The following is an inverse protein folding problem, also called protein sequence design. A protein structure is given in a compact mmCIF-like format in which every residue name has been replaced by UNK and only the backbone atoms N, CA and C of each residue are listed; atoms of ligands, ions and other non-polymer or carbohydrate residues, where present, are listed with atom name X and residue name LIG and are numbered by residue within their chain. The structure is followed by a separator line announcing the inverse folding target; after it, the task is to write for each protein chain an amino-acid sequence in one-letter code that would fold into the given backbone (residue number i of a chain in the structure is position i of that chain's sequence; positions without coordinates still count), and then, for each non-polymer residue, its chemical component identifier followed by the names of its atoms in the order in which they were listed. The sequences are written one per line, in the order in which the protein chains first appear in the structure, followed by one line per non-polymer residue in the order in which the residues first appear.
data_IF_442793180404
#
_entry.id   IF_442793180404
#
_cell.length_a   1.000
_cell.length_b   1.000
_cell.length_c   1.000
_cell.angle_alpha   90.00
_cell.angle_beta   90.00
_cell.angle_gamma   90.00
#
_symmetry.space_group_name_H-M   'P 1'
#
loop_
_entity.id
_entity.type
_entity.pdbx_description
1 polymer ?
#
# COMPACT_ATOMS: atom_id res chain seq x y z
N UNK A 1 -7.44 -20.12 32.05
CA UNK A 1 -6.91 -20.43 30.99
C UNK A 1 -7.76 -19.49 29.83
N UNK A 2 -7.67 -18.22 29.72
CA UNK A 2 -6.59 -17.47 30.00
C UNK A 2 -5.50 -17.02 29.01
N UNK A 3 -5.82 -17.56 27.42
CA UNK A 3 -4.44 -17.42 26.71
C UNK A 3 -5.53 -17.39 25.42
N UNK A 4 -6.56 -17.18 25.48
CA UNK A 4 -7.39 -16.50 23.90
C UNK A 4 -6.61 -14.79 24.01
N UNK A 5 -5.69 -14.59 23.01
CA UNK A 5 -4.39 -13.99 22.98
C UNK A 5 -4.80 -12.51 23.04
N UNK A 6 -3.73 -11.84 23.68
CA UNK A 6 -3.39 -10.65 23.50
C UNK A 6 -2.80 -10.09 22.20
N UNK A 7 -3.03 -11.28 21.47
CA UNK A 7 -2.79 -11.44 19.94
C UNK A 7 -3.99 -10.72 19.20
N UNK A 8 -5.23 -10.66 18.89
CA UNK A 8 -6.52 -10.31 18.57
C UNK A 8 -6.47 -8.57 19.08
N UNK A 9 -6.17 -8.25 20.15
CA UNK A 9 -5.75 -6.83 20.44
C UNK A 9 -4.41 -6.13 19.57
N UNK A 10 -3.30 -6.67 19.49
CA UNK A 10 -2.34 -6.82 18.92
C UNK A 10 -2.45 -6.83 17.29
N UNK A 11 -4.07 -7.14 16.79
CA UNK A 11 -3.87 -7.12 14.96
C UNK A 11 -3.64 -6.17 15.02
N UNK A 12 -2.89 -5.80 13.92
CA UNK A 12 -2.37 -4.39 13.48
C UNK A 12 -3.59 -3.83 12.88
N UNK A 13 -3.93 -2.57 13.18
CA UNK A 13 -4.39 -1.42 12.40
C UNK A 13 -4.89 -2.26 11.21
N UNK A 14 -6.46 -2.71 11.04
CA UNK A 14 -7.08 -2.55 9.89
C UNK A 14 -7.62 -1.21 8.62
N UNK A 15 -6.18 -1.24 9.03
CA UNK A 15 -5.95 0.15 7.68
C UNK A 15 -6.07 -0.68 6.07
N UNK A 16 -7.22 -0.65 5.87
CA UNK A 16 -7.88 -0.89 4.66
C UNK A 16 -6.58 -0.02 3.45
N UNK A 17 -5.69 0.56 3.84
CA UNK A 17 -4.81 0.70 2.35
C UNK A 17 -4.72 -0.29 0.78
N UNK A 18 -4.65 0.98 0.23
CA UNK A 18 -4.49 0.32 -1.40
C UNK A 18 -3.45 -0.92 -1.40
N UNK A 19 -2.32 -1.16 -0.70
CA UNK A 19 -1.52 -2.17 -0.09
C UNK A 19 -2.17 -3.19 0.45
N UNK A 20 -3.02 -3.14 1.22
CA UNK A 20 -3.34 -4.65 2.06
C UNK A 20 -4.42 -5.20 1.16
N UNK A 21 -5.13 -4.10 0.14
CA UNK A 21 -6.30 -4.85 -0.85
C UNK A 21 -5.82 -5.44 -1.62
N UNK A 22 -4.40 -4.99 -2.23
CA UNK A 22 -3.45 -5.39 -3.50
C UNK A 22 -3.47 -6.85 -3.23
N UNK A 23 -2.41 -6.99 -1.71
CA UNK A 23 -1.97 -8.16 -1.25
C UNK A 23 -3.03 -9.20 -0.94
N UNK A 24 -4.13 -9.01 -0.60
CA UNK A 24 -5.38 -9.92 -0.23
C UNK A 24 -5.62 -10.60 -1.77
N UNK A 25 -6.19 -9.32 -2.90
CA UNK A 25 -6.19 -10.18 -4.16
C UNK A 25 -5.28 -10.88 -4.88
N UNK A 26 -3.93 -10.85 -4.04
CA UNK A 26 -2.88 -11.86 -4.72
C UNK A 26 -2.61 -13.18 -3.94
N UNK A 27 -3.22 -13.18 -2.47
CA UNK A 27 -3.22 -14.39 -1.91
C UNK A 27 -4.38 -15.07 -2.23
N UNK A 28 -5.44 -14.64 -3.20
CA UNK A 28 -6.48 -15.41 -3.21
C UNK A 28 -6.49 -15.53 -4.62
N UNK A 29 -4.96 -15.49 -5.06
CA UNK A 29 -4.58 -15.75 -6.71
C UNK A 29 -5.37 -15.30 -7.64
N UNK A 30 -6.33 -14.14 -7.09
CA UNK A 30 -7.11 -13.15 -8.53
C UNK A 30 -5.69 -11.75 -9.13
N UNK A 31 -4.93 -12.46 -9.58
CA UNK A 31 -3.76 -12.09 -9.86
C UNK A 31 -4.39 -10.02 -10.78
N UNK A 32 -5.36 -10.99 -11.85
CA UNK A 32 -6.35 -9.67 -12.79
C UNK A 32 -6.51 -8.39 -11.93
N UNK A 33 -6.90 -8.78 -10.61
CA UNK A 33 -7.94 -7.64 -9.19
C UNK A 33 -7.42 -6.97 -9.03
N UNK A 34 -5.73 -8.03 -8.56
CA UNK A 34 -4.55 -7.34 -7.59
C UNK A 34 -4.02 -6.25 -8.85
N UNK A 35 -3.61 -6.52 -10.09
CA UNK A 35 -3.36 -5.83 -10.92
C UNK A 35 -3.15 -4.33 -10.73
N UNK A 36 -4.53 -4.27 -10.36
CA UNK A 36 -5.27 -3.21 -10.69
C UNK A 36 -4.73 -1.96 -9.67
N UNK A 37 -4.81 -3.03 -8.50
CA UNK A 37 -4.68 -2.15 -7.25
C UNK A 37 -3.35 -1.95 -6.92
N UNK A 38 -2.21 -2.78 -7.36
CA UNK A 38 -1.01 -2.49 -7.69
C UNK A 38 -0.71 -1.34 -8.42
N UNK A 39 -1.15 -1.14 -9.78
CA UNK A 39 -1.16 0.02 -10.52
C UNK A 39 -1.54 1.16 -9.81
N UNK A 40 -2.51 1.48 -9.21
CA UNK A 40 -2.98 2.72 -8.66
C UNK A 40 -1.86 2.94 -7.74
N UNK A 41 -1.41 2.04 -6.73
CA UNK A 41 -0.46 2.54 -5.79
C UNK A 41 0.71 3.18 -6.21
N UNK A 42 1.14 2.58 -7.57
CA UNK A 42 1.98 2.94 -7.99
C UNK A 42 1.90 4.01 -8.77
N UNK A 43 0.86 4.19 -9.42
CA UNK A 43 0.54 5.76 -9.85
C UNK A 43 1.02 7.16 -8.82
N UNK A 44 0.05 6.15 -7.81
CA UNK A 44 -0.69 7.45 -6.84
C UNK A 44 1.03 8.03 -5.83
N UNK A 45 2.35 6.74 -5.89
CA UNK A 45 2.94 6.76 -5.41
C UNK A 45 3.79 8.05 -6.45
N UNK A 46 4.11 7.37 -7.50
CA UNK A 46 4.43 8.29 -8.89
C UNK A 46 4.56 9.43 -8.65
N UNK A 47 3.24 10.26 -8.65
CA UNK A 47 2.58 11.82 -8.59
C UNK A 47 3.80 12.58 -7.75
N UNK A 48 3.54 12.07 -6.14
CA UNK A 48 4.33 13.33 -5.47
C UNK A 48 6.34 13.06 -5.96
N UNK A 49 6.62 11.97 -6.17
CA UNK A 49 7.87 11.77 -6.76
C UNK A 49 7.99 12.76 -7.81
N UNK A 50 7.57 12.59 -8.88
CA UNK A 50 7.80 13.36 -10.24
C UNK A 50 7.60 14.70 -9.76
N UNK A 51 6.79 15.16 -8.69
CA UNK A 51 6.25 16.72 -8.84
C UNK A 51 7.51 17.10 -7.47
N UNK A 52 8.27 16.51 -6.98
CA UNK A 52 9.22 16.25 -5.53
C UNK A 52 10.25 16.75 -6.60
N UNK A 53 10.87 15.74 -7.73
CA UNK A 53 11.86 15.63 -8.51
C UNK A 53 11.88 16.80 -9.64
N UNK A 54 10.91 17.56 -10.30
CA UNK A 54 10.78 18.39 -10.70
C UNK A 54 10.71 19.72 -9.98
N UNK A 55 10.35 19.84 -8.85
CA UNK A 55 10.85 20.85 -7.56
C UNK A 55 12.50 20.74 -7.74
N UNK A 56 13.30 20.23 -7.45
CA UNK A 56 14.38 19.71 -7.09
C UNK A 56 15.48 20.39 -8.63
N UNK A 57 14.69 19.67 -9.86
CA UNK A 57 15.82 20.31 -10.70
C UNK A 57 14.85 21.42 -11.11
N UNK A 58 14.35 22.21 -10.70
CA UNK A 58 14.53 23.92 -10.99
C UNK A 58 14.92 24.57 -9.53
N UNK A 59 15.13 23.92 -8.86
CA UNK A 59 16.22 24.14 -7.43
C UNK A 59 17.83 24.32 -7.80
N UNK A 60 18.04 23.55 -8.72
CA UNK A 60 19.16 23.43 -9.07
C UNK A 60 20.21 24.56 -9.81
N UNK A 61 21.06 25.09 -9.36
CA UNK A 61 21.54 26.66 -9.84
C UNK A 61 22.04 26.12 -11.39
#
# INVERSE_FOLDING_TARGET
MKELPVILILQPFNFSTLATRAYGYATEELLKEASLWCLTIVAVGLFPVLFLNRQLRETSP
#
